data_IF_329311367551
#
_entry.id   IF_329311367551
#
_cell.length_a   1.000
_cell.length_b   1.000
_cell.length_c   1.000
_cell.angle_alpha   90.00
_cell.angle_beta   90.00
_cell.angle_gamma   90.00
#
_symmetry.space_group_name_H-M   'P 1'
#
loop_
_entity.id
_entity.type
_entity.pdbx_description
1 polymer ?
#
# COMPACT_ATOMS: atom_id res chain seq x y z
N UNK A 1 -12.15 5.71 -4.93
CA UNK A 1 -13.65 5.92 -3.90
C UNK A 1 -12.81 6.06 -2.46
N UNK A 2 -13.28 6.86 -1.85
CA UNK A 2 -12.87 6.93 -0.34
C UNK A 2 -13.52 5.32 0.12
N UNK A 3 -12.90 5.21 0.89
CA UNK A 3 -13.10 4.05 1.56
C UNK A 3 -13.28 2.31 1.26
N UNK A 4 -13.05 1.97 -0.28
CA UNK A 4 -13.06 0.92 -1.39
C UNK A 4 -11.37 0.33 -0.67
N UNK A 5 -10.23 1.17 -0.56
CA UNK A 5 -9.04 0.40 -0.25
C UNK A 5 -8.62 0.30 -1.87
N UNK A 6 -7.34 0.03 -1.50
CA UNK A 6 -6.82 -0.17 -2.45
C UNK A 6 -6.98 -1.64 -3.27
N UNK A 7 -7.01 -2.60 -2.06
CA UNK A 7 -7.22 -4.15 -2.29
C UNK A 7 -8.03 -4.51 -2.73
N UNK A 8 -9.47 -3.86 -2.11
CA UNK A 8 -10.78 -3.82 -2.87
C UNK A 8 -10.54 -3.40 -4.26
N UNK A 9 -10.40 -2.41 -4.67
CA UNK A 9 -10.00 -2.02 -5.99
C UNK A 9 -9.46 -2.88 -7.25
N UNK A 10 -8.37 -3.72 -6.34
CA UNK A 10 -7.29 -4.47 -7.30
C UNK A 10 -8.46 -5.77 -7.61
N UNK A 11 -9.06 -6.38 -5.91
CA UNK A 11 -9.73 -7.79 -6.52
C UNK A 11 -10.78 -7.21 -7.47
N UNK A 12 -11.59 -6.32 -7.51
CA UNK A 12 -12.84 -6.41 -8.48
C UNK A 12 -11.92 -6.02 -9.93
N UNK A 13 -10.59 -5.99 -10.14
CA UNK A 13 -10.18 -5.58 -11.69
C UNK A 13 -9.57 -6.84 -11.95
N UNK A 14 -9.29 -7.99 -11.13
CA UNK A 14 -8.54 -9.02 -11.44
C UNK A 14 -9.27 -10.12 -12.96
N UNK A 15 -10.55 -9.93 -12.56
CA UNK A 15 -11.53 -10.84 -14.04
C UNK A 15 -11.32 -10.14 -15.52
N UNK A 16 -10.76 -8.75 -15.59
CA UNK A 16 -10.24 -8.03 -16.15
C UNK A 16 -8.54 -8.65 -17.09
N UNK A 17 -8.07 -9.12 -16.20
CA UNK A 17 -6.26 -9.39 -16.25
C UNK A 17 -6.40 -10.87 -17.00
N UNK A 18 -7.65 -11.50 -17.07
CA UNK A 18 -7.47 -12.49 -18.19
C UNK A 18 -7.93 -12.82 -19.41
N UNK A 19 -8.29 -10.89 -19.65
CA UNK A 19 -8.09 -11.07 -21.09
C UNK A 19 -7.01 -10.39 -21.82
N UNK A 20 -5.92 -10.03 -20.75
CA UNK A 20 -4.46 -9.13 -21.23
C UNK A 20 -3.64 -9.80 -21.25
N UNK A 21 -2.57 -9.64 -22.07
CA UNK A 21 -1.63 -10.48 -21.50
C UNK A 21 -0.61 -10.10 -20.08
N UNK A 22 0.01 -11.69 -19.46
CA UNK A 22 0.39 -11.29 -18.20
C UNK A 22 1.43 -9.92 -17.89
N UNK A 23 2.05 -9.83 -18.68
CA UNK A 23 2.92 -8.43 -17.96
C UNK A 23 1.85 -6.83 -18.05
N UNK A 24 0.98 -7.21 -18.95
CA UNK A 24 0.06 -6.31 -18.93
C UNK A 24 -0.93 -5.96 -17.74
N UNK A 25 -1.34 -7.20 -18.25
CA UNK A 25 -2.53 -7.77 -16.40
C UNK A 25 -1.60 -7.05 -14.81
N UNK A 26 0.05 -7.20 -14.62
CA UNK A 26 0.60 -6.96 -13.57
C UNK A 26 0.92 -5.67 -13.53
N UNK A 27 1.13 -5.03 -14.71
CA UNK A 27 1.23 -3.16 -14.92
C UNK A 27 -0.24 -2.73 -14.83
N UNK A 28 -1.34 -3.14 -15.02
CA UNK A 28 -2.48 -2.89 -14.90
C UNK A 28 -2.78 -2.79 -13.49
N UNK A 29 -2.94 -4.01 -12.80
CA UNK A 29 -3.24 -4.03 -11.29
C UNK A 29 -2.35 -2.84 -10.68
N UNK A 30 -0.87 -3.00 -11.06
CA UNK A 30 -0.03 -2.08 -10.01
C UNK A 30 -0.16 -0.86 -10.12
N UNK A 31 -0.85 0.14 -11.39
CA UNK A 31 -1.03 1.33 -11.20
C UNK A 31 -2.79 1.48 -10.80
N UNK A 32 -3.66 0.36 -10.65
CA UNK A 32 -4.87 0.43 -9.91
C UNK A 32 -4.10 0.72 -8.04
N UNK A 33 -3.67 -0.01 -7.85
CA UNK A 33 -3.10 0.26 -6.36
C UNK A 33 -2.75 1.59 -6.22
N UNK A 34 -1.35 1.69 -7.47
CA UNK A 34 -1.27 2.97 -6.91
C UNK A 34 -1.88 4.59 -6.52
N UNK A 35 -3.14 4.38 -7.65
CA UNK A 35 -3.69 5.14 -7.96
C UNK A 35 -4.75 5.48 -7.26
N UNK A 36 -4.54 3.99 -6.26
CA UNK A 36 -6.23 3.82 -5.05
C UNK A 36 -4.98 4.63 -3.90
N UNK A 37 -4.26 4.45 -3.72
CA UNK A 37 -3.25 4.53 -2.72
C UNK A 37 -3.37 6.11 -2.70
N UNK A 38 -3.26 6.62 -3.75
CA UNK A 38 -2.65 8.24 -4.17
C UNK A 38 -4.28 8.87 -3.94
N UNK A 39 -5.39 8.42 -4.57
CA UNK A 39 -6.73 9.26 -4.55
C UNK A 39 -7.14 8.74 -3.07
N UNK A 40 -6.25 8.23 -1.68
CA UNK A 40 -6.94 7.99 -0.27
C UNK A 40 -6.39 8.92 0.40
N UNK A 41 -5.18 9.81 0.03
CA UNK A 41 -4.67 10.68 0.19
C UNK A 41 -5.10 12.05 -0.18
N UNK A 42 -5.47 12.09 -1.27
CA UNK A 42 -6.84 13.37 -1.91
C UNK A 42 -7.65 13.39 -0.63
N UNK A 43 -8.48 12.38 -0.46
CA UNK A 43 -9.81 12.01 0.39
C UNK A 43 -9.36 12.59 1.91
N UNK A 44 -8.46 12.11 2.53
CA UNK A 44 -7.37 12.69 3.80
C UNK A 44 -7.26 14.31 3.62
N UNK A 45 -6.43 14.40 2.45
CA UNK A 45 -6.38 15.95 2.97
C UNK A 45 -7.68 16.66 2.55
N UNK A 46 -8.68 16.19 1.82
CA UNK A 46 -9.97 17.64 1.59
C UNK A 46 -11.06 17.08 2.62
N UNK A 47 -11.06 15.87 2.70
CA UNK A 47 -12.55 15.32 3.63
C UNK A 47 -12.07 15.27 4.97
N UNK A 48 -10.80 15.08 5.02
CA UNK A 48 -9.93 14.48 6.22
C UNK A 48 -10.81 13.18 6.91
N UNK A 49 -11.24 12.45 5.80
CA UNK A 49 -11.53 10.93 5.78
C UNK A 49 -10.61 9.68 5.55
N UNK A 50 -9.87 9.12 5.60
CA UNK A 50 -8.83 8.35 5.18
C UNK A 50 -9.39 7.38 4.06
N UNK A 51 -8.96 7.31 3.07
CA UNK A 51 -9.51 6.55 1.95
C UNK A 51 -8.96 5.11 1.81
N UNK A 52 -7.37 4.83 2.57
CA UNK A 52 -7.03 3.89 3.19
C UNK A 52 -6.75 3.80 4.20
N UNK A 53 -6.25 2.12 5.37
CA UNK A 53 -5.44 2.39 6.28
C UNK A 53 -4.28 3.25 6.23
N UNK A 54 -3.54 3.12 5.30
CA UNK A 54 -2.21 3.80 5.46
C UNK A 54 -2.12 5.53 5.25
N UNK A 55 -3.21 5.76 4.44
CA UNK A 55 -3.49 6.87 4.56
C UNK A 55 -4.30 8.02 5.66
N UNK A 56 -4.19 7.42 7.08
CA UNK A 56 -4.41 8.00 7.99
C UNK A 56 -3.85 9.36 8.74
N UNK A 57 -2.49 8.49 8.54
CA UNK A 57 -1.13 9.44 9.18
C UNK A 57 -1.61 10.84 7.84
N UNK A 58 -2.05 11.18 7.61
CA UNK A 58 -1.82 11.68 5.82
C UNK A 58 -3.15 13.23 6.09
N UNK A 59 -3.89 12.46 7.40
CA UNK A 59 -5.14 13.21 7.96
C UNK A 59 -4.65 13.98 9.16
N UNK A 60 -3.72 13.89 9.48
CA UNK A 60 -3.36 14.61 10.91
C UNK A 60 -2.49 15.85 10.28
N UNK A 61 -1.87 15.99 9.14
CA UNK A 61 -0.79 16.51 8.58
C UNK A 61 -1.43 17.39 7.41
N UNK A 62 -1.97 16.82 6.53
CA UNK A 62 -2.71 17.55 5.76
C UNK A 62 -4.19 18.35 5.92
N UNK A 63 -5.08 17.32 6.31
CA UNK A 63 -6.34 18.40 6.82
C UNK A 63 -6.01 19.79 7.26
N UNK A 64 -5.28 19.91 8.55
CA UNK A 64 -5.27 21.30 9.00
C UNK A 64 -4.66 22.19 7.93
N UNK A 65 -3.76 21.90 6.92
CA UNK A 65 -3.25 22.66 5.84
C UNK A 65 -4.73 22.71 4.71
N UNK A 66 -5.54 22.01 4.99
CA UNK A 66 -6.76 22.09 3.97
C UNK A 66 -7.72 23.31 4.56
N UNK A 67 -8.10 22.84 5.76
CA UNK A 67 -8.14 24.00 6.52
C UNK A 67 -8.40 25.16 6.34
N UNK A 68 -6.66 25.94 6.19
CA UNK A 68 -5.87 26.69 6.36
C UNK A 68 -6.15 27.49 4.48
N UNK A 69 -6.82 26.64 3.70
CA UNK A 69 -6.74 27.07 2.59
C UNK A 69 -5.38 26.85 1.42
N UNK A 70 -4.85 25.92 2.41
CA UNK A 70 -3.30 25.29 1.74
C UNK A 70 -3.52 23.92 1.35
N UNK A 71 -4.81 23.82 1.01
CA UNK A 71 -4.73 22.22 0.26
C UNK A 71 -3.93 21.91 -1.10
N UNK A 72 -3.92 23.04 -1.96
CA UNK A 72 -2.62 22.45 -3.15
C UNK A 72 -1.59 22.36 -2.51
N UNK A 73 -0.98 22.82 -1.39
CA UNK A 73 0.55 22.81 -0.98
C UNK A 73 0.10 21.40 -0.27
N UNK A 74 -0.78 20.93 0.53
CA UNK A 74 -0.48 19.33 1.18
C UNK A 74 -0.64 18.57 -0.46
N UNK A 75 -1.54 18.45 -0.99
CA UNK A 75 -1.27 17.40 -2.63
C UNK A 75 -0.32 17.65 -3.06
N UNK A 76 0.29 18.73 -3.21
CA UNK A 76 1.72 18.80 -3.72
C UNK A 76 2.47 18.55 -3.58
N UNK A 77 2.91 18.21 -2.17
CA UNK A 77 3.93 17.67 -1.05
C UNK A 77 3.67 15.84 -1.12
N UNK A 78 2.60 15.84 -0.96
CA UNK A 78 1.75 14.31 -1.00
C UNK A 78 2.18 13.15 -2.66
N UNK A 79 1.67 14.13 -3.58
CA UNK A 79 2.03 13.86 -5.12
C UNK A 79 3.95 13.54 -5.23
N UNK A 80 4.92 14.31 -4.97
CA UNK A 80 6.08 14.53 -5.34
C UNK A 80 6.75 13.06 -4.12
N UNK A 81 6.01 13.20 -2.64
CA UNK A 81 6.68 12.40 -1.99
C UNK A 81 6.14 11.10 -2.47
N UNK A 82 4.92 11.01 -3.02
CA UNK A 82 4.82 9.62 -3.55
C UNK A 82 5.52 9.23 -4.33
N UNK A 83 5.83 10.06 -5.32
CA UNK A 83 6.73 9.76 -6.60
C UNK A 83 7.79 10.00 -6.34
N UNK A 84 8.93 10.16 -5.36
CA UNK A 84 10.09 10.31 -5.01
C UNK A 84 10.53 8.72 -4.32
N UNK A 85 9.58 8.42 -3.68
CA UNK A 85 8.92 7.30 -2.48
C UNK A 85 8.92 6.06 -3.51
N UNK A 86 8.08 6.06 -4.51
CA UNK A 86 7.68 4.91 -5.40
C UNK A 86 8.88 5.02 -6.35
N UNK A 87 9.58 5.55 -6.64
CA UNK A 87 10.89 5.54 -7.45
C UNK A 87 11.91 4.89 -6.58
N UNK A 88 12.33 5.75 -5.77
CA UNK A 88 13.63 5.20 -4.61
C UNK A 88 12.56 3.66 -4.50
N UNK A 89 11.47 3.02 -4.43
CA UNK A 89 11.40 2.03 -3.78
C UNK A 89 11.06 0.66 -5.40
N UNK A 90 10.83 1.15 -6.20
CA UNK A 90 10.90 0.08 -7.10
C UNK A 90 12.87 -0.36 -7.56
N UNK A 91 13.50 0.81 -7.50
CA UNK A 91 14.72 0.76 -7.76
C UNK A 91 15.03 -0.40 -6.57
N UNK A 92 14.87 0.06 -5.42
CA UNK A 92 15.48 -0.99 -4.20
C UNK A 92 15.13 -1.99 -4.54
N UNK A 93 13.32 -2.17 -5.05
CA UNK A 93 12.54 -3.65 -5.57
C UNK A 93 13.02 -4.53 -6.15
N UNK A 94 13.45 -4.08 -7.56
CA UNK A 94 14.46 -4.60 -8.84
C UNK A 94 16.13 -4.49 -8.35
N UNK A 95 17.07 -4.53 -7.15
CA UNK A 95 17.75 -4.47 -6.89
C UNK A 95 17.71 -6.06 -5.73
N UNK A 96 17.32 -5.80 -4.58
CA UNK A 96 16.45 -6.58 -3.63
C UNK A 96 15.71 -7.81 -4.09
N UNK A 97 14.70 -7.95 -4.85
CA UNK A 97 13.83 -9.00 -5.40
C UNK A 97 14.84 -10.68 -5.66
N UNK A 98 15.49 -10.28 -6.16
CA UNK A 98 16.21 -11.94 -6.89
C UNK A 98 16.81 -12.24 -5.37
N UNK A 99 17.35 -11.58 -4.82
CA UNK A 99 17.81 -12.52 -3.42
C UNK A 99 16.62 -12.77 -2.34
N UNK A 100 16.25 -11.88 -2.55
CA UNK A 100 14.97 -12.31 -1.45
C UNK A 100 13.73 -13.74 -2.06
N UNK A 101 13.70 -13.22 -3.27
CA UNK A 101 13.15 -14.52 -3.80
C UNK A 101 13.93 -15.71 -3.52
N UNK A 102 15.21 -15.66 -3.47
CA UNK A 102 15.68 -17.28 -3.29
C UNK A 102 15.75 -17.88 -1.58
N UNK A 103 15.51 -16.33 -1.26
CA UNK A 103 15.17 -16.66 0.55
C UNK A 103 14.00 -17.47 0.59
N UNK A 104 13.00 -16.80 -0.04
CA UNK A 104 11.93 -16.74 0.22
C UNK A 104 11.22 -18.51 -0.66
N UNK A 105 11.69 -18.18 -1.54
CA UNK A 105 11.83 -19.87 -2.10
C UNK A 105 12.12 -21.20 -1.19
N UNK A 106 13.21 -20.89 -0.34
CA UNK A 106 14.04 -22.22 0.56
C UNK A 106 12.93 -22.00 1.87
N UNK A 107 11.67 -21.22 2.20
CA UNK A 107 10.72 -21.47 3.15
C UNK A 107 9.46 -22.26 2.48
N UNK A 108 9.17 -23.90 3.47
CA UNK A 108 8.52 -25.07 2.88
C UNK A 108 7.78 -24.82 4.00
N UNK A 109 6.82 -25.57 3.60
CA UNK A 109 5.19 -25.80 5.25
C UNK A 109 5.86 -25.69 6.50
N UNK A 110 7.07 -26.45 6.40
CA UNK A 110 7.09 -26.34 7.66
C UNK A 110 7.89 -25.10 8.82
N UNK A 111 8.52 -24.34 7.75
CA UNK A 111 9.07 -23.27 8.13
C UNK A 111 8.38 -21.98 8.32
N UNK A 112 7.07 -21.61 7.63
CA UNK A 112 6.07 -21.02 7.39
C UNK A 112 5.12 -21.61 8.49
N UNK A 113 5.02 -22.86 9.13
CA UNK A 113 3.91 -23.17 10.59
C UNK A 113 4.87 -22.87 11.38
N UNK A 114 5.96 -22.81 11.69
CA UNK A 114 6.92 -22.49 12.87
C UNK A 114 6.75 -20.88 13.22
N UNK A 115 6.74 -20.31 12.22
CA UNK A 115 6.85 -18.59 11.78
C UNK A 115 5.25 -18.51 12.53
N UNK A 116 4.21 -19.08 11.88
CA UNK A 116 2.40 -19.04 12.29
C UNK A 116 2.50 -18.68 13.89
N UNK A 117 2.91 -20.14 14.41
CA UNK A 117 3.21 -20.30 16.36
C UNK A 117 3.51 -19.65 17.14
N UNK A 118 5.28 -19.27 16.44
CA UNK A 118 5.85 -17.77 16.68
C UNK A 118 4.82 -16.64 17.29
N UNK A 119 4.43 -16.02 15.50
CA UNK A 119 3.79 -14.71 16.12
C UNK A 119 2.48 -14.86 16.47
N UNK A 120 1.59 -16.32 17.07
CA UNK A 120 0.63 -16.39 17.97
C UNK A 120 0.97 -16.60 19.37
N UNK A 121 2.16 -16.88 19.52
CA UNK A 121 3.07 -17.05 20.65
C UNK A 121 3.21 -15.75 20.99
N UNK A 122 3.50 -14.86 20.31
CA UNK A 122 4.21 -13.32 20.77
C UNK A 122 2.71 -12.47 20.95
N UNK A 123 1.87 -12.95 20.44
CA UNK A 123 0.62 -12.32 20.39
C UNK A 123 -0.26 -12.50 22.12
N UNK A 124 0.00 -13.58 22.04
CA UNK A 124 -0.70 -13.93 23.67
C UNK A 124 0.65 -13.79 24.45
N UNK A 125 1.74 -13.61 24.60
CA UNK A 125 2.62 -13.13 25.49
C UNK A 125 2.37 -11.55 25.93
N UNK A 126 1.64 -10.96 24.65
CA UNK A 126 1.38 -9.64 24.72
C UNK A 126 0.25 -9.19 25.01
N UNK A 127 -0.75 -10.27 24.75
CA UNK A 127 -2.07 -10.08 25.27
C UNK A 127 -2.28 -10.99 27.17
N UNK A 128 -1.47 -11.11 27.72
CA UNK A 128 -1.12 -11.88 29.01
C UNK A 128 -1.03 -11.31 30.03
N UNK A 129 -1.17 -9.84 30.08
CA UNK A 129 -1.51 -9.07 31.35
C UNK A 129 -2.77 -8.32 31.85
#
# INVERSE_FOLDING_TARGET
MPGLGSVNGVAILIPITFIIPPTAAIIFLAAVYYGAMYGGAISSVMLGIPGASTAVATVFDGRPLAVKGEAMTALTAAAVGSFVGGTVSVILFTLFAPPLAEVALRFNAPETFALMVMAFATFVGLGGD
#
